data_IF_072442156298
#
_entry.id   IF_072442156298
#
_cell.length_a   1.000
_cell.length_b   1.000
_cell.length_c   1.000
_cell.angle_alpha   90.00
_cell.angle_beta   90.00
_cell.angle_gamma   90.00
#
_symmetry.space_group_name_H-M   'P 1'
#
loop_
_entity.id
_entity.type
_entity.pdbx_description
1 polymer ?
#
# COMPACT_ATOMS: atom_id res chain seq x y z
N UNK A 1 -18.13 -15.51 -14.53
CA UNK A 1 -17.20 -16.09 -14.74
C UNK A 1 -17.71 -17.32 -15.63
N UNK A 2 -16.64 -17.65 -16.76
CA UNK A 2 -16.62 -18.17 -17.50
C UNK A 2 -15.66 -19.86 -16.88
N UNK A 3 -16.58 -20.80 -16.83
CA UNK A 3 -15.39 -21.83 -15.89
C UNK A 3 -14.35 -22.13 -17.18
N UNK A 4 -13.02 -22.40 -16.01
CA UNK A 4 -11.94 -22.31 -16.83
C UNK A 4 -12.05 -24.47 -16.95
N UNK A 5 -11.52 -24.83 -18.50
CA UNK A 5 -11.42 -26.04 -18.52
C UNK A 5 -10.34 -26.64 -17.63
N UNK A 6 -10.31 -27.75 -17.64
CA UNK A 6 -9.10 -29.25 -16.53
C UNK A 6 -7.99 -28.32 -17.15
N UNK A 7 -7.87 -28.44 -18.47
CA UNK A 7 -7.06 -28.10 -19.52
C UNK A 7 -6.21 -27.27 -19.08
N UNK A 8 -7.17 -25.82 -18.96
CA UNK A 8 -6.39 -24.76 -18.72
C UNK A 8 -5.55 -24.61 -17.26
N UNK A 9 -6.19 -25.20 -16.62
CA UNK A 9 -5.26 -25.47 -14.86
C UNK A 9 -4.09 -26.17 -14.91
N UNK A 10 -3.70 -27.00 -15.89
CA UNK A 10 -2.75 -27.76 -15.83
C UNK A 10 -1.67 -26.90 -16.71
N UNK A 11 -1.93 -25.83 -17.67
CA UNK A 11 -1.04 -25.40 -18.51
C UNK A 11 -0.87 -23.66 -17.78
N UNK A 12 -1.49 -22.84 -17.10
CA UNK A 12 -2.00 -21.85 -16.16
C UNK A 12 -1.34 -21.76 -14.84
N UNK A 13 0.05 -20.98 -15.02
CA UNK A 13 0.64 -20.78 -13.55
C UNK A 13 -0.11 -19.70 -12.59
N UNK A 14 -0.64 -18.75 -13.39
CA UNK A 14 -1.75 -17.48 -12.87
C UNK A 14 -2.94 -17.51 -13.22
N UNK A 15 -3.96 -17.27 -12.40
CA UNK A 15 -5.39 -17.40 -12.34
C UNK A 15 -5.89 -16.11 -12.20
N UNK A 16 -6.73 -15.04 -13.19
CA UNK A 16 -7.55 -14.00 -12.71
C UNK A 16 -8.77 -13.76 -12.19
N UNK A 17 -9.23 -13.36 -11.47
CA UNK A 17 -10.57 -13.44 -11.00
C UNK A 17 -10.90 -11.85 -11.29
N UNK A 18 -12.06 -12.09 -12.25
CA UNK A 18 -12.93 -10.56 -11.87
C UNK A 18 -14.59 -10.93 -11.50
N UNK A 19 -14.63 -10.40 -11.22
CA UNK A 19 -16.00 -10.31 -10.71
C UNK A 19 -16.89 -9.01 -10.49
N UNK A 20 -18.10 -8.23 -11.02
CA UNK A 20 -18.09 -6.81 -10.91
C UNK A 20 -16.59 -6.18 -11.33
N UNK A 21 -15.88 -4.91 -10.33
CA UNK A 21 -15.46 -4.03 -10.27
C UNK A 21 -14.18 -4.92 -9.62
N UNK A 22 -13.97 -6.23 -9.26
CA UNK A 22 -13.13 -6.76 -8.71
C UNK A 22 -11.96 -7.09 -10.09
N UNK A 23 -10.25 -7.06 -9.91
CA UNK A 23 -9.53 -7.25 -10.30
C UNK A 23 -8.48 -7.94 -10.01
N UNK A 24 -8.34 -8.93 -9.79
CA UNK A 24 -7.40 -9.55 -9.24
C UNK A 24 -6.38 -10.95 -9.38
N UNK A 25 -5.18 -10.70 -9.94
CA UNK A 25 -4.48 -12.37 -10.09
C UNK A 25 -4.25 -12.75 -8.96
N UNK A 26 -3.68 -14.37 -8.85
CA UNK A 26 -3.54 -15.15 -8.14
C UNK A 26 -2.69 -16.37 -8.79
N UNK A 27 -1.23 -16.60 -8.26
CA UNK A 27 -0.29 -17.35 -8.61
C UNK A 27 -0.90 -19.04 -8.03
N UNK A 28 -0.68 -19.76 -8.98
CA UNK A 28 -0.87 -21.06 -8.59
C UNK A 28 0.17 -21.12 -8.16
N UNK A 29 0.46 -22.01 -6.85
CA UNK A 29 1.83 -22.45 -5.95
C UNK A 29 1.56 -23.97 -5.67
N UNK A 30 0.89 -24.22 -5.89
CA UNK A 30 0.09 -26.19 -5.81
C UNK A 30 -1.28 -26.30 -6.33
N UNK A 31 -0.99 -27.49 -6.79
CA UNK A 31 -2.11 -28.37 -7.55
C UNK A 31 -2.28 -29.74 -7.50
N UNK A 32 -3.54 -29.97 -6.87
CA UNK A 32 -3.37 -31.52 -6.37
C UNK A 32 -4.79 -31.97 -6.93
N UNK A 33 -4.93 -33.06 -7.82
CA UNK A 33 -5.97 -33.55 -8.44
C UNK A 33 -6.13 -34.89 -7.59
N UNK A 34 -7.13 -35.08 -7.17
CA UNK A 34 -7.96 -36.33 -6.49
C UNK A 34 -8.15 -37.25 -7.36
N UNK A 35 -7.26 -38.45 -8.22
CA UNK A 35 -7.47 -39.46 -8.61
C UNK A 35 -8.84 -40.40 -9.05
N UNK A 36 -9.32 -40.24 -7.49
CA UNK A 36 -10.80 -40.94 -7.71
C UNK A 36 -11.73 -40.32 -7.99
N UNK A 37 -12.03 -38.68 -7.42
CA UNK A 37 -12.94 -37.96 -7.48
C UNK A 37 -12.92 -37.24 -8.66
N UNK A 38 -11.67 -36.81 -9.19
CA UNK A 38 -11.63 -35.67 -10.32
C UNK A 38 -11.35 -34.12 -9.56
N UNK A 39 -11.68 -34.63 -7.96
CA UNK A 39 -11.43 -33.68 -7.32
C UNK A 39 -10.17 -32.09 -7.47
N UNK A 40 -10.00 -31.08 -7.81
CA UNK A 40 -9.05 -30.65 -7.84
C UNK A 40 -8.95 -29.61 -6.79
N UNK A 41 -7.51 -29.61 -5.83
CA UNK A 41 -7.31 -28.50 -4.91
C UNK A 41 -6.23 -27.46 -4.90
N UNK A 42 -6.42 -26.78 -5.25
CA UNK A 42 -5.29 -25.38 -5.90
C UNK A 42 -5.31 -24.65 -4.28
N UNK A 43 -3.29 -24.56 -3.98
CA UNK A 43 -3.16 -23.59 -3.00
C UNK A 43 -2.83 -22.10 -4.21
N UNK A 44 -3.06 -21.27 -3.87
CA UNK A 44 -2.96 -20.05 -4.21
C UNK A 44 -2.51 -18.95 -3.52
N UNK A 45 -1.58 -17.78 -3.71
CA UNK A 45 -0.74 -16.61 -3.37
C UNK A 45 -1.57 -15.22 -4.24
N UNK A 46 -1.90 -14.29 -3.80
CA UNK A 46 -2.01 -13.20 -4.47
C UNK A 46 -0.64 -12.80 -5.79
N UNK A 47 -1.30 -12.50 -6.70
CA UNK A 47 0.09 -12.43 -7.42
C UNK A 47 1.37 -11.12 -7.29
N UNK A 48 0.74 -10.30 -6.44
CA UNK A 48 2.00 -9.51 -5.83
C UNK A 48 3.04 -9.96 -4.66
N UNK A 49 2.32 -11.06 -4.39
CA UNK A 49 2.96 -11.48 -3.34
C UNK A 49 3.64 -12.73 -3.95
N UNK A 50 3.92 -13.14 -5.08
CA UNK A 50 4.45 -14.44 -5.76
C UNK A 50 6.24 -13.93 -5.78
N UNK A 51 6.17 -13.20 -5.36
CA UNK A 51 8.06 -11.99 -5.50
C UNK A 51 8.39 -12.35 -3.76
N UNK A 52 7.98 -12.40 -2.69
CA UNK A 52 8.26 -12.75 -1.57
C UNK A 52 9.25 -14.38 -1.01
N UNK A 53 9.73 -14.02 -0.27
CA UNK A 53 10.46 -13.35 0.02
C UNK A 53 11.22 -12.27 -0.39
N UNK A 54 11.42 -11.07 -0.26
CA UNK A 54 12.46 -10.34 -0.41
C UNK A 54 13.37 -9.92 0.61
N UNK A 55 14.36 -9.52 0.11
CA UNK A 55 15.54 -9.54 0.88
C UNK A 55 15.42 -7.90 1.23
N UNK A 56 15.31 -7.55 2.59
CA UNK A 56 14.87 -5.86 3.35
C UNK A 56 16.52 -5.78 3.27
N UNK A 57 16.41 -4.10 2.84
CA UNK A 57 17.17 -3.17 2.99
C UNK A 57 18.31 -2.62 4.66
N UNK A 58 16.97 -3.03 5.43
CA UNK A 58 17.30 -2.67 6.57
C UNK A 58 15.59 -2.85 6.77
N UNK A 59 15.80 -2.72 9.02
CA UNK A 59 15.20 -3.18 9.55
C UNK A 59 13.19 -2.03 9.65
N UNK A 60 12.20 -2.58 9.23
CA UNK A 60 10.94 -1.77 8.85
C UNK A 60 10.87 -0.73 9.82
N UNK A 61 10.82 0.44 9.17
CA UNK A 61 10.59 1.57 9.86
C UNK A 61 9.17 1.46 10.87
N UNK A 62 9.55 1.95 12.17
CA UNK A 62 8.51 1.89 13.24
C UNK A 62 7.76 0.48 13.46
N UNK A 63 8.92 -0.66 13.50
CA UNK A 63 8.00 -2.00 13.62
C UNK A 63 8.12 -2.15 15.32
N UNK A 64 8.66 -1.40 16.01
CA UNK A 64 8.51 -1.46 17.24
C UNK A 64 6.96 -1.22 18.05
N UNK A 65 6.39 -0.31 17.13
CA UNK A 65 5.44 -0.12 16.99
C UNK A 65 4.13 -0.97 16.95
N UNK A 66 4.22 -1.82 15.86
CA UNK A 66 3.55 -2.94 15.40
C UNK A 66 2.55 -3.80 16.66
N UNK A 67 1.65 -3.57 16.48
CA UNK A 67 0.46 -4.71 17.34
C UNK A 67 0.28 -6.36 17.12
N UNK A 68 0.67 -7.05 17.34
CA UNK A 68 0.44 -8.62 17.50
C UNK A 68 1.55 -8.70 16.76
N UNK A 69 1.16 -10.61 16.41
CA UNK A 69 2.40 -11.68 15.79
C UNK A 69 2.74 -10.73 14.79
N UNK A 70 4.16 -10.25 14.53
CA UNK A 70 3.97 -9.24 13.71
C UNK A 70 4.59 -10.02 12.00
N UNK A 71 3.38 -9.86 11.46
CA UNK A 71 3.53 -10.43 9.54
C UNK A 71 3.17 -9.24 8.97
N UNK A 72 2.59 -7.90 9.63
CA UNK A 72 2.27 -7.20 8.58
C UNK A 72 3.28 -6.11 7.89
N UNK A 73 3.96 -5.51 9.23
CA UNK A 73 4.99 -4.78 8.50
C UNK A 73 6.16 -5.30 7.41
N UNK A 74 6.98 -6.39 7.69
CA UNK A 74 7.80 -7.30 6.54
C UNK A 74 7.03 -7.25 5.21
N UNK A 75 5.41 -7.50 5.29
CA UNK A 75 5.04 -8.21 4.15
C UNK A 75 5.11 -6.80 3.27
N UNK A 76 4.47 -5.39 3.90
CA UNK A 76 4.44 -4.44 3.54
C UNK A 76 5.65 -3.74 2.82
N UNK A 77 6.65 -3.96 3.60
CA UNK A 77 7.81 -3.54 3.43
C UNK A 77 9.26 -4.40 2.52
N UNK A 78 8.69 -5.85 2.09
CA UNK A 78 9.28 -6.69 0.90
C UNK A 78 8.48 -5.91 -0.40
N UNK A 79 7.20 -5.71 -0.24
CA UNK A 79 6.60 -5.38 -1.32
C UNK A 79 6.81 -3.75 -2.00
N UNK A 80 7.43 -3.10 -0.74
CA UNK A 80 8.19 -1.61 -1.16
C UNK A 80 9.80 -1.67 -1.30
N UNK A 81 10.14 -2.92 -1.24
CA UNK A 81 11.51 -2.79 -1.49
C UNK A 81 11.58 -3.19 -2.44
N UNK A 82 10.81 -4.14 -3.05
CA UNK A 82 10.51 -4.94 -4.48
C UNK A 82 10.69 -3.82 -5.78
N UNK A 83 9.50 -2.96 -5.07
CA UNK A 83 9.16 -1.58 -6.01
C UNK A 83 9.78 -0.60 -6.17
N UNK A 84 10.51 -0.20 -4.78
CA UNK A 84 11.28 1.22 -4.99
C UNK A 84 12.41 1.03 -4.94
N UNK A 85 12.97 0.09 -3.85
CA UNK A 85 14.85 0.36 -3.53
C UNK A 85 14.72 0.99 -2.90
N UNK A 86 13.67 1.60 -1.88
CA UNK A 86 14.32 3.00 -1.01
C UNK A 86 16.12 3.21 -0.14
N UNK A 87 16.81 4.06 -0.03
CA UNK A 87 17.75 3.66 0.71
C UNK A 87 17.26 3.86 2.51
N UNK A 88 18.34 3.58 3.02
CA UNK A 88 17.82 3.26 4.56
C UNK A 88 17.75 4.74 5.24
N UNK A 89 16.61 4.95 5.63
CA UNK A 89 16.12 6.12 6.29
C UNK A 89 17.38 6.77 7.39
N UNK A 90 17.40 5.45 8.26
CA UNK A 90 19.11 6.24 9.28
C UNK A 90 20.03 6.54 8.99
N UNK A 91 20.81 6.32 7.37
CA UNK A 91 21.86 6.61 6.56
C UNK A 91 21.65 8.14 6.53
N UNK A 92 20.23 8.82 6.52
CA UNK A 92 20.06 10.31 6.43
C UNK A 92 21.28 11.03 7.37
N UNK A 93 21.34 12.23 6.45
CA UNK A 93 22.56 13.22 6.94
C UNK A 93 21.96 13.98 7.92
N UNK A 94 22.28 14.36 9.33
CA UNK A 94 22.02 15.35 9.91
C UNK A 94 22.31 16.71 9.20
N UNK A 95 20.79 17.67 9.63
CA UNK A 95 20.93 18.96 8.50
C UNK A 95 20.95 19.88 10.00
N UNK A 96 22.08 20.45 9.96
CA UNK A 96 22.56 21.40 11.29
C UNK A 96 21.66 22.26 11.02
N UNK A 97 21.60 23.12 9.80
CA UNK A 97 20.40 24.46 9.59
C UNK A 97 19.19 24.24 9.94
N UNK A 98 18.43 23.48 10.64
CA UNK A 98 17.40 22.86 10.72
C UNK A 98 16.64 24.05 11.66
N UNK A 99 16.02 25.06 11.35
CA UNK A 99 15.47 25.66 12.41
C UNK A 99 14.31 25.52 13.26
N UNK A 100 14.02 25.87 15.24
CA UNK A 100 13.29 25.25 16.02
C UNK A 100 12.06 25.57 14.85
N UNK A 101 11.44 26.12 14.52
CA UNK A 101 10.16 26.06 13.76
C UNK A 101 10.40 24.46 12.52
N UNK A 102 11.24 24.42 12.20
CA UNK A 102 11.25 22.96 11.22
C UNK A 102 11.69 21.67 12.03
N UNK A 103 12.32 21.98 12.86
CA UNK A 103 12.18 20.88 13.85
C UNK A 103 11.20 20.40 14.90
N UNK A 104 9.99 21.48 14.74
CA UNK A 104 9.19 21.23 15.79
C UNK A 104 7.82 20.62 14.73
N UNK A 105 7.77 20.72 13.60
CA UNK A 105 6.92 20.11 12.44
C UNK A 105 7.75 18.98 12.09
N UNK A 106 8.61 18.82 12.04
CA UNK A 106 9.29 17.41 11.57
C UNK A 106 8.88 16.45 13.29
N UNK A 107 9.35 17.09 14.37
CA UNK A 107 8.79 16.00 15.68
C UNK A 107 7.08 16.18 15.47
N UNK A 108 6.53 16.55 15.10
CA UNK A 108 4.97 16.07 15.08
C UNK A 108 4.43 15.32 14.09
N UNK A 109 5.24 15.52 13.05
CA UNK A 109 5.17 14.54 12.25
C UNK A 109 5.91 12.97 12.33
N UNK A 110 6.50 12.80 13.03
CA UNK A 110 7.35 11.93 13.33
C UNK A 110 6.61 11.28 14.79
N UNK A 111 5.68 12.21 15.31
CA UNK A 111 5.02 11.25 16.01
C UNK A 111 3.71 11.21 16.24
N UNK A 112 3.37 11.86 15.17
CA UNK A 112 2.03 11.33 14.60
C UNK A 112 2.14 9.76 13.41
N UNK A 113 3.57 9.35 12.92
CA UNK A 113 3.97 8.25 12.43
C UNK A 113 3.73 7.58 13.17
N UNK A 114 4.64 7.90 14.83
CA UNK A 114 4.53 6.60 15.21
C UNK A 114 3.25 6.22 16.33
N UNK A 115 2.58 7.30 16.49
CA UNK A 115 1.15 7.06 16.83
C UNK A 115 0.22 5.57 15.62
N UNK A 116 0.12 6.07 14.13
CA UNK A 116 -0.32 5.69 13.49
C UNK A 116 0.15 4.00 13.42
N UNK A 117 1.35 3.77 13.83
CA UNK A 117 1.80 3.02 13.61
C UNK A 117 1.38 1.56 14.54
N UNK A 118 0.90 2.15 15.18
CA UNK A 118 0.28 1.00 16.28
C UNK A 118 -1.15 0.97 16.82
N UNK A 119 -1.89 1.68 15.24
CA UNK A 119 -3.32 1.81 15.09
C UNK A 119 -3.81 0.42 14.43
N UNK A 120 -4.70 -0.07 15.10
CA UNK A 120 -5.39 -1.52 14.82
C UNK A 120 -6.16 -1.80 13.78
N UNK A 121 -6.43 -0.90 13.04
CA UNK A 121 -6.28 -0.84 11.36
C UNK A 121 -5.40 -1.10 10.35
N UNK A 122 -4.22 -1.00 10.87
CA UNK A 122 -3.08 -1.25 9.99
C UNK A 122 -2.23 -2.47 10.50
N UNK A 123 -2.47 -2.61 11.76
CA UNK A 123 -1.83 -4.12 12.11
C UNK A 123 -3.06 -4.99 12.58
N UNK A 124 -4.52 -4.98 12.73
CA UNK A 124 -5.07 -6.23 12.10
C UNK A 124 -5.05 -6.97 11.05
N UNK A 125 -5.06 -8.68 10.80
CA UNK A 125 -5.23 -9.10 9.36
C UNK A 125 -6.94 -8.54 9.33
N UNK A 126 -6.56 -7.55 8.40
CA UNK A 126 -7.57 -7.75 7.39
C UNK A 126 -7.48 -8.15 5.91
N UNK A 127 -8.26 -8.54 4.92
CA UNK A 127 -8.73 -9.29 4.40
C UNK A 127 -9.78 -9.29 3.55
N UNK A 128 -9.42 -9.74 2.47
CA UNK A 128 -10.87 -9.86 1.07
C UNK A 128 -10.74 -11.38 0.99
N UNK A 129 -11.63 -12.14 1.04
CA UNK A 129 -11.57 -14.00 1.02
C UNK A 129 -12.67 -13.84 0.40
N UNK A 130 -12.49 -14.89 -0.86
CA UNK A 130 -13.24 -15.62 -1.82
C UNK A 130 -13.77 -16.93 -1.83
N UNK A 131 -14.86 -17.29 -1.43
CA UNK A 131 -14.80 -18.97 -1.50
C UNK A 131 -15.99 -19.14 -2.25
N UNK A 132 -15.83 -20.23 -3.31
CA UNK A 132 -16.90 -20.76 -4.32
C UNK A 132 -16.87 -22.22 -3.58
N UNK A 133 -18.17 -22.94 -3.56
CA UNK A 133 -17.85 -24.46 -3.24
C UNK A 133 -19.29 -25.05 -4.68
N UNK A 134 -18.90 -26.17 -4.67
CA UNK A 134 -19.17 -26.44 -5.97
C UNK A 134 -20.72 -27.21 -6.19
N UNK A 135 -21.32 -26.13 -6.86
CA UNK A 135 -22.71 -25.89 -7.56
C UNK A 135 -23.48 -24.98 -6.72
N UNK A 136 -22.48 -24.17 -5.91
CA UNK A 136 -23.24 -23.02 -4.78
C UNK A 136 -22.66 -21.72 -5.00
N UNK A 137 -23.18 -20.51 -4.95
CA UNK A 137 -22.86 -19.02 -5.45
C UNK A 137 -21.77 -18.68 -4.43
N UNK A 138 -21.12 -17.80 -5.86
CA UNK A 138 -19.80 -17.80 -4.85
C UNK A 138 -19.92 -16.66 -3.58
N UNK A 139 -18.93 -16.64 -2.77
CA UNK A 139 -19.14 -15.62 -1.36
C UNK A 139 -17.86 -14.90 -1.46
N UNK A 140 -17.99 -13.86 -1.01
CA UNK A 140 -17.12 -12.91 -0.79
C UNK A 140 -17.21 -12.10 0.88
N UNK A 141 -15.78 -12.50 1.51
CA UNK A 141 -16.04 -11.91 3.04
C UNK A 141 -14.93 -11.63 3.27
N UNK A 142 -15.05 -10.23 3.81
CA UNK A 142 -14.65 -9.15 4.24
C UNK A 142 -14.06 -8.79 5.80
N UNK A 143 -13.05 -9.44 5.82
CA UNK A 143 -12.49 -9.14 7.30
C UNK A 143 -11.81 -7.19 7.47
N UNK A 144 -12.44 -6.68 7.98
CA UNK A 144 -12.04 -4.95 7.87
C UNK A 144 -12.45 -4.30 9.65
N UNK A 145 -11.47 -3.54 9.75
CA UNK A 145 -11.29 -2.95 10.74
C UNK A 145 -12.83 -2.63 11.23
N UNK A 146 -13.54 -2.19 12.61
CA UNK A 146 -14.29 -1.15 12.99
C UNK A 146 -14.32 -0.19 12.54
N UNK A 147 -15.58 0.50 12.65
CA UNK A 147 -15.77 1.94 11.56
C UNK A 147 -14.68 3.03 12.87
N UNK A 148 -15.11 2.91 13.87
CA UNK A 148 -14.39 3.32 14.89
C UNK A 148 -12.50 3.50 14.63
N UNK A 149 -12.18 2.15 14.33
CA UNK A 149 -10.93 2.36 14.43
C UNK A 149 -10.40 2.44 12.98
N UNK A 150 -11.65 2.39 11.48
CA UNK A 150 -11.07 3.01 10.29
C UNK A 150 -11.20 4.71 10.31
N UNK A 151 -12.12 5.22 11.40
CA UNK A 151 -12.62 6.36 10.79
C UNK A 151 -10.88 7.36 12.14
N UNK A 152 -10.51 6.20 12.59
CA UNK A 152 -9.61 7.35 13.51
C UNK A 152 -8.52 6.91 12.78
N UNK A 153 -8.25 5.93 11.71
CA UNK A 153 -6.84 5.78 11.26
C UNK A 153 -6.74 6.68 9.83
N UNK A 154 -8.25 6.84 9.15
CA UNK A 154 -8.45 7.96 8.13
C UNK A 154 -7.86 9.52 8.95
N UNK A 155 -8.43 9.82 10.10
CA UNK A 155 -8.25 10.78 10.42
C UNK A 155 -6.74 11.13 10.40
N UNK A 156 -5.91 10.27 11.56
CA UNK A 156 -4.40 10.05 11.91
C UNK A 156 -3.38 10.47 10.46
N UNK A 157 -3.92 9.43 9.29
CA UNK A 157 -2.70 9.15 8.16
C UNK A 157 -3.27 10.68 7.03
N UNK A 158 -4.76 11.52 7.20
CA UNK A 158 -5.09 12.94 6.84
C UNK A 158 -4.67 13.66 7.43
N UNK A 159 -3.72 14.02 8.52
CA UNK A 159 -2.73 14.69 8.62
C UNK A 159 -1.49 14.38 7.95
N UNK A 160 -0.97 13.50 7.77
CA UNK A 160 0.30 13.03 7.36
C UNK A 160 0.35 13.36 5.79
N UNK A 161 -0.75 13.31 5.27
CA UNK A 161 -1.36 13.04 3.59
C UNK A 161 -1.83 14.29 3.16
N UNK A 162 -1.99 15.16 3.94
CA UNK A 162 -3.15 16.01 2.89
C UNK A 162 -2.04 17.10 3.08
N UNK A 163 -2.20 18.07 2.06
CA UNK A 163 -1.36 19.36 1.77
C UNK A 163 -2.04 20.35 2.85
N UNK A 164 -2.98 20.54 3.11
CA UNK A 164 -3.01 21.46 4.18
C UNK A 164 -2.75 21.36 5.78
N UNK A 165 -2.31 20.23 5.79
CA UNK A 165 -1.85 20.20 7.17
C UNK A 165 -0.57 20.84 7.43
N UNK A 166 0.18 21.37 8.89
CA UNK A 166 0.90 22.15 8.90
C UNK A 166 2.44 20.85 9.09
N UNK A 167 1.89 19.60 9.31
CA UNK A 167 3.00 18.77 9.36
C UNK A 167 2.71 17.35 8.59
N UNK A 168 2.21 17.46 7.43
CA UNK A 168 2.13 16.77 6.33
C UNK A 168 3.48 16.30 5.62
N UNK A 169 3.47 15.45 5.12
CA UNK A 169 4.68 14.59 3.88
C UNK A 169 5.35 15.85 3.03
N UNK A 170 4.45 16.52 2.32
CA UNK A 170 5.00 17.75 1.49
C UNK A 170 5.51 18.69 2.44
N UNK A 171 4.80 19.15 3.49
CA UNK A 171 5.45 20.08 4.48
C UNK A 171 6.92 19.60 5.21
N UNK A 172 6.98 18.67 5.57
CA UNK A 172 8.29 17.75 6.01
C UNK A 172 9.39 17.73 4.71
N UNK A 173 8.95 17.18 3.31
CA UNK A 173 9.92 17.45 2.28
C UNK A 173 10.39 19.05 2.26
N UNK A 174 9.45 19.71 1.84
CA UNK A 174 9.75 21.06 1.64
C UNK A 174 10.94 21.87 2.73
N UNK A 175 11.00 21.37 3.83
CA UNK A 175 11.20 21.78 5.39
C UNK A 175 13.00 20.82 4.81
N UNK A 176 13.03 19.71 5.04
CA UNK A 176 14.06 18.68 5.11
C UNK A 176 14.95 19.68 3.51
N UNK A 177 14.10 19.72 2.25
CA UNK A 177 14.92 20.63 1.05
C UNK A 177 15.47 21.92 1.17
N UNK A 178 15.12 22.44 1.78
CA UNK A 178 15.14 23.94 2.41
C UNK A 178 16.57 24.20 3.19
N UNK A 179 16.22 22.86 4.35
CA UNK A 179 17.51 22.74 5.50
C UNK A 179 18.75 22.19 4.66
N UNK A 180 18.69 21.31 3.72
CA UNK A 180 20.22 21.07 2.77
C UNK A 180 20.45 22.16 2.26
N UNK A 181 20.14 23.31 1.67
CA UNK A 181 20.43 24.61 1.16
C UNK A 181 22.06 24.45 1.92
N UNK A 182 21.53 24.89 3.09
CA UNK A 182 23.17 24.83 3.75
C UNK A 182 24.22 24.20 3.70
N UNK A 183 23.85 22.92 3.29
CA UNK A 183 25.34 22.33 2.90
C UNK A 183 25.90 22.38 1.59
N UNK A 184 27.55 21.76 1.42
CA UNK A 184 27.88 21.24 0.18
C UNK A 184 27.83 21.15 -0.45
N UNK A 185 27.93 21.59 -1.78
CA UNK A 185 27.33 21.19 -3.00
C UNK A 185 27.01 19.38 -2.91
N UNK A 186 27.69 18.48 -3.01
CA UNK A 186 28.30 17.41 -2.86
C UNK A 186 27.37 16.62 -2.03
N UNK A 187 27.26 16.79 -0.77
CA UNK A 187 26.18 16.69 0.52
C UNK A 187 24.95 16.88 0.25
N UNK A 188 24.85 18.60 -0.71
CA UNK A 188 23.27 18.82 -1.07
C UNK A 188 22.59 18.04 -1.80
N UNK A 189 23.53 17.52 -2.84
CA UNK A 189 23.07 16.18 -4.09
C UNK A 189 22.92 15.40 -3.39
N UNK A 190 23.55 14.60 -2.68
CA UNK A 190 22.97 13.54 -1.57
C UNK A 190 21.74 13.39 -0.94
N UNK A 191 21.84 14.63 -0.29
CA UNK A 191 20.68 14.57 0.34
C UNK A 191 18.94 14.64 -0.34
N UNK A 192 19.36 15.95 -1.45
CA UNK A 192 18.68 16.10 -2.31
C UNK A 192 18.11 14.67 -3.30
N UNK A 193 18.93 13.70 -3.58
CA UNK A 193 18.46 12.66 -4.16
C UNK A 193 18.01 11.78 -3.38
N UNK A 194 18.06 11.26 -1.87
CA UNK A 194 17.34 10.46 -1.20
C UNK A 194 16.00 11.22 -1.22
N UNK A 195 15.46 12.61 -0.63
CA UNK A 195 14.51 12.65 -0.36
C UNK A 195 13.64 13.09 -1.69
N UNK A 196 14.18 12.92 -2.87
CA UNK A 196 13.56 12.53 -4.00
C UNK A 196 12.88 11.16 -4.70
N UNK A 197 13.85 10.60 -4.32
CA UNK A 197 13.72 9.37 -4.19
C UNK A 197 12.71 8.43 -3.40
N UNK A 198 12.27 9.41 -2.18
CA UNK A 198 11.13 9.30 -1.34
C UNK A 198 10.04 9.87 -1.70
N UNK A 199 10.00 11.12 -2.54
CA UNK A 199 8.84 11.68 -3.08
C UNK A 199 8.63 10.92 -4.52
N UNK A 200 9.14 10.39 -5.02
CA UNK A 200 8.67 9.47 -6.48
C UNK A 200 8.16 8.51 -6.21
N UNK A 201 8.27 7.67 -4.71
CA UNK A 201 7.48 6.32 -3.97
C UNK A 201 6.19 6.86 -3.78
N UNK A 202 6.29 8.00 -3.02
CA UNK A 202 4.70 8.72 -2.91
C UNK A 202 3.70 8.84 -3.41
N UNK A 203 4.63 9.51 -5.11
CA UNK A 203 4.03 9.68 -6.45
C UNK A 203 3.49 8.36 -6.82
N UNK A 204 4.06 7.30 -7.04
CA UNK A 204 3.83 6.55 -7.55
C UNK A 204 2.77 5.70 -6.60
N UNK A 205 2.68 5.53 -5.66
CA UNK A 205 1.90 4.87 -4.47
C UNK A 205 0.30 5.89 -4.82
N UNK A 206 0.31 7.14 -4.77
CA UNK A 206 -0.72 7.70 -4.82
C UNK A 206 -1.53 7.62 -6.23
N UNK A 207 -1.09 7.37 -7.29
CA UNK A 207 -1.54 7.25 -8.38
C UNK A 207 -2.31 5.84 -8.91
N UNK A 208 -1.14 4.46 -8.31
CA UNK A 208 -1.38 2.89 -8.58
C UNK A 208 -1.32 2.50 -7.38
N UNK A 209 -1.94 1.26 -7.03
CA UNK A 209 -1.71 0.35 -5.53
C UNK A 209 0.03 -0.21 -5.83
N UNK A 210 -0.34 -0.25 -4.47
CA UNK A 210 1.53 -1.27 -4.37
C UNK A 210 1.92 -2.55 -5.32
N UNK A 211 0.06 -2.92 -4.58
CA UNK A 211 0.26 -4.56 -5.66
C UNK A 211 -0.36 -4.29 -7.09
N UNK A 212 -0.81 -3.35 -7.93
CA UNK A 212 -0.71 -3.05 -9.27
C UNK A 212 0.71 -2.63 -9.59
N UNK A 213 1.91 -2.13 -9.08
CA UNK A 213 2.96 -1.76 -9.26
C UNK A 213 4.21 -2.94 -9.29
N UNK A 214 3.85 -3.77 -8.49
CA UNK A 214 4.70 -5.04 -8.07
C UNK A 214 4.47 -5.80 -9.03
N UNK A 215 3.56 -6.32 -8.93
CA UNK A 215 2.42 -7.23 -10.34
C UNK A 215 2.88 -7.05 -11.81
N UNK A 216 3.26 -5.37 -12.07
CA UNK A 216 3.56 -5.36 -13.20
C UNK A 216 5.50 -5.40 -13.93
N UNK A 217 5.86 -5.03 -12.88
CA UNK A 217 7.45 -5.50 -12.75
C UNK A 217 7.49 -6.81 -12.33
N UNK A 218 6.89 -7.71 -11.84
CA UNK A 218 7.30 -9.13 -11.58
C UNK A 218 6.72 -9.89 -13.06
N UNK A 219 5.51 -8.98 -13.96
CA UNK A 219 4.98 -9.83 -15.06
C UNK A 219 6.31 -10.13 -16.41
N UNK A 220 6.09 -11.56 -16.53
CA UNK A 220 7.35 -11.48 -17.61
C UNK A 220 6.72 -10.42 -19.27
N UNK A 221 7.86 -10.49 -20.00
CA UNK A 221 7.60 -9.52 -21.16
C UNK A 221 6.49 -10.32 -22.15
N UNK A 222 5.46 -9.24 -22.08
CA UNK A 222 4.20 -9.51 -23.29
C UNK A 222 4.62 -9.24 -24.22
N UNK A 223 4.57 -9.92 -25.47
CA UNK A 223 5.13 -9.59 -27.27
C UNK A 223 3.54 -8.55 -27.78
N UNK A 224 3.77 -8.13 -28.24
CA UNK A 224 2.75 -6.67 -28.27
C UNK A 224 1.38 -7.33 -29.27
N UNK A 225 1.75 -8.70 -30.07
CA UNK A 225 0.57 -9.22 -30.05
C UNK A 225 -0.40 -9.45 -29.32
N UNK A 226 0.37 -10.30 -27.99
CA UNK A 226 -0.77 -11.03 -26.92
C UNK A 226 -0.87 -10.03 -25.94
N UNK A 227 -1.05 -8.16 -26.00
CA UNK A 227 -1.28 -7.45 -25.35
C UNK A 227 -2.41 -7.71 -24.47
N UNK A 228 -3.81 -7.81 -25.45
CA UNK A 228 -4.88 -7.82 -25.10
C UNK A 228 -5.85 -9.27 -24.44
N UNK A 229 -4.47 -10.06 -25.05
CA UNK A 229 -4.71 -11.72 -23.52
C UNK A 229 -4.25 -11.84 -22.35
N UNK A 230 -3.51 -10.55 -21.61
CA UNK A 230 -3.03 -10.47 -20.61
C UNK A 230 -4.34 -9.74 -19.83
N UNK A 231 -4.52 -10.64 -18.53
CA UNK A 231 -6.00 -10.48 -17.63
C UNK A 231 -5.01 -9.09 -17.02
N UNK A 232 -6.12 -8.21 -16.58
CA UNK A 232 -5.70 -7.02 -15.87
C UNK A 232 -4.88 -7.72 -14.62
N UNK A 233 -3.51 -6.56 -14.25
CA UNK A 233 -3.12 -6.73 -13.15
C UNK A 233 -4.25 -6.65 -11.70
N UNK A 234 -3.91 -7.26 -10.81
CA UNK A 234 -4.59 -6.99 -9.49
C UNK A 234 -4.69 -5.19 -9.18
N UNK A 235 -5.95 -4.65 -9.22
CA UNK A 235 -6.24 -3.17 -8.42
C UNK A 235 -5.88 -2.48 -9.62
N UNK A 236 -5.40 -2.50 -11.00
CA UNK A 236 -5.29 -1.59 -12.41
C UNK A 236 -6.65 -0.86 -12.22
N UNK A 237 -7.87 -0.87 -11.95
CA UNK A 237 -8.66 0.02 -11.90
C UNK A 237 -8.84 0.62 -10.59
N UNK A 238 -7.86 1.06 -9.73
CA UNK A 238 -7.65 1.74 -8.42
C UNK A 238 -7.01 2.59 -8.46
N UNK A 239 -7.30 3.53 -8.76
CA UNK A 239 -6.59 5.15 -8.28
C UNK A 239 -6.26 5.36 -6.70
N UNK A 240 -5.44 5.23 -5.76
CA UNK A 240 -5.23 5.79 -4.36
C UNK A 240 -5.60 6.86 -3.83
N UNK A 241 -5.19 7.81 -4.53
CA UNK A 241 -5.49 9.06 -4.09
C UNK A 241 -6.92 9.54 -4.79
N UNK A 242 -7.58 9.14 -5.65
CA UNK A 242 -8.76 9.26 -5.79
C UNK A 242 -10.29 8.54 -4.54
N UNK A 243 -9.54 7.10 -4.18
CA UNK A 243 -9.88 6.26 -3.56
C UNK A 243 -10.41 6.98 -2.05
N UNK A 244 -9.33 7.58 -1.37
CA UNK A 244 -9.06 7.98 -0.49
C UNK A 244 -10.32 9.39 -0.24
N UNK A 245 -9.67 10.12 -1.34
CA UNK A 245 -10.46 11.31 -0.89
C UNK A 245 -12.31 10.55 -1.12
N UNK A 246 -12.44 10.00 -2.02
CA UNK A 246 -13.76 9.68 -1.83
C UNK A 246 -14.57 9.09 -0.65
N UNK A 247 -13.73 7.93 -0.24
CA UNK A 247 -14.25 7.89 1.14
C UNK A 247 -13.93 8.25 2.72
N UNK A 248 -12.92 9.20 2.29
CA UNK A 248 -12.65 10.70 3.77
C UNK A 248 -13.68 11.83 3.54
N UNK A 249 -14.39 11.91 2.24
CA UNK A 249 -15.05 13.04 2.25
C UNK A 249 -16.68 12.41 1.70
N UNK A 250 -16.93 11.32 1.72
CA UNK A 250 -18.11 10.65 1.22
C UNK A 250 -18.82 10.48 2.52
N UNK A 251 -18.01 9.80 3.40
CA UNK A 251 -18.91 9.08 4.92
C UNK A 251 -17.34 8.86 5.87
N UNK A 252 -16.21 9.11 5.77
CA UNK A 252 -15.21 8.80 7.14
C UNK A 252 -15.10 10.13 7.86
N UNK A 253 -14.60 11.26 7.74
CA UNK A 253 -14.59 12.36 7.95
C UNK A 253 -14.57 13.61 7.69
N UNK A 254 -15.26 13.80 6.40
CA UNK A 254 -16.05 15.05 6.25
C UNK A 254 -17.67 14.90 5.31
N UNK A 255 -18.12 15.44 4.90
CA UNK A 255 -19.25 15.04 3.74
C UNK A 255 -19.19 16.29 2.90
N UNK A 256 -19.30 15.54 1.38
CA UNK A 256 -19.69 16.46 0.52
C UNK A 256 -20.10 15.87 -0.22
N UNK A 257 -20.94 16.29 -1.37
CA UNK A 257 -22.34 15.77 -1.91
C UNK A 257 -21.93 14.86 -3.26
N UNK A 258 -20.52 15.67 -3.67
CA UNK A 258 -19.80 14.92 -4.69
C UNK A 258 -19.52 13.49 -4.64
N UNK A 259 -18.64 13.82 -3.34
CA UNK A 259 -17.98 12.32 -2.95
C UNK A 259 -18.83 10.94 -2.33
N UNK A 260 -20.32 12.28 -1.57
CA UNK A 260 -20.76 10.43 -1.19
C UNK A 260 -21.24 10.11 -2.51
N UNK A 261 -21.84 10.63 -3.37
CA UNK A 261 -22.62 10.36 -4.84
C UNK A 261 -21.56 9.66 -5.30
N UNK A 262 -20.26 9.84 -4.86
CA UNK A 262 -19.20 8.95 -5.68
C UNK A 262 -19.14 7.72 -4.92
N UNK A 263 -19.01 7.34 -3.99
CA UNK A 263 -19.14 6.49 -2.68
C UNK A 263 -19.93 5.55 -3.08
N UNK A 264 -21.49 5.87 -2.92
CA UNK A 264 -22.68 5.31 -2.86
C UNK A 264 -22.81 4.66 -4.47
N UNK A 265 -22.04 4.97 -5.21
CA UNK A 265 -22.31 4.16 -6.48
C UNK A 265 -21.08 3.26 -6.64
N UNK A 266 -19.91 3.47 -5.94
CA UNK A 266 -18.93 2.28 -6.17
C UNK A 266 -19.52 1.01 -4.92
N UNK A 267 -19.95 1.51 -3.63
CA UNK A 267 -21.01 0.71 -2.85
C UNK A 267 -22.23 0.06 -3.29
N UNK A 268 -22.55 0.43 -4.27
CA UNK A 268 -23.93 -0.21 -4.80
C UNK A 268 -24.36 -1.64 -4.85
N UNK A 269 -22.93 -2.32 -5.52
CA UNK A 269 -23.08 -3.93 -5.31
C UNK A 269 -22.29 -4.48 -4.03
N UNK A 270 -23.05 -5.40 -3.22
CA UNK A 270 -21.86 -5.86 -2.23
C UNK A 270 -20.69 -6.25 -2.67
N UNK A 271 -20.38 -7.13 -3.75
CA UNK A 271 -18.99 -7.71 -3.82
C UNK A 271 -18.15 -6.29 -4.11
N UNK A 272 -18.89 -5.33 -5.01
CA UNK A 272 -17.68 -3.95 -5.15
C UNK A 272 -17.56 -3.08 -3.87
N UNK A 273 -18.30 -2.85 -3.24
CA UNK A 273 -18.55 -2.63 -1.97
C UNK A 273 -17.34 -3.54 -1.14
N UNK A 274 -17.55 -4.74 -0.80
CA UNK A 274 -15.83 -5.32 -0.06
C UNK A 274 -14.93 -4.97 -0.71
N UNK A 275 -14.76 -4.92 -2.36
CA UNK A 275 -13.28 -4.58 -3.34
C UNK A 275 -13.21 -2.81 -2.00
N UNK A 276 -14.00 -2.35 -2.83
CA UNK A 276 -13.10 -0.55 -2.33
C UNK A 276 -12.73 -0.95 -1.11
N UNK A 277 -13.93 -0.90 0.14
CA UNK A 277 -13.89 -0.95 1.19
C UNK A 277 -11.91 -1.14 1.53
N UNK A 278 -11.58 -2.86 1.26
CA UNK A 278 -10.53 -3.68 1.19
C UNK A 278 -9.31 -2.23 0.42
N UNK A 279 -9.46 -2.26 -0.58
CA UNK A 279 -8.56 -1.37 -1.62
C UNK A 279 -8.44 -0.20 -0.49
N UNK A 280 -9.22 0.44 -0.32
CA UNK A 280 -8.83 2.17 0.26
C UNK A 280 -7.94 1.63 1.54
N UNK A 281 -8.69 0.38 2.55
CA UNK A 281 -7.39 0.49 3.53
C UNK A 281 -6.04 -0.24 3.09
N UNK A 282 -6.02 -0.85 2.06
CA UNK A 282 -4.62 -1.24 1.96
C UNK A 282 -4.02 -0.24 1.29
N UNK A 283 -4.18 0.70 0.38
CA UNK A 283 -3.78 2.34 0.34
C UNK A 283 -3.48 3.02 1.14
N UNK A 284 -4.04 2.90 2.18
CA UNK A 284 -3.79 3.52 3.28
C UNK A 284 -2.68 3.32 4.11
N UNK A 285 -3.18 1.60 4.02
CA UNK A 285 -1.44 1.23 4.79
C UNK A 285 -0.46 1.26 4.21
N UNK A 286 -0.29 0.84 2.83
CA UNK A 286 0.88 1.40 2.12
C UNK A 286 1.60 2.42 1.78
N UNK A 287 0.89 3.58 1.77
CA UNK A 287 1.01 4.98 1.86
C UNK A 287 1.82 5.40 2.74
N UNK A 288 0.88 5.19 4.29
CA UNK A 288 1.12 4.86 5.78
C UNK A 288 2.66 4.43 6.14
N UNK A 289 3.24 2.77 5.54
CA UNK A 289 4.36 2.17 5.21
C UNK A 289 5.30 3.15 5.15
N UNK A 290 5.00 4.21 3.97
CA UNK A 290 6.30 4.93 3.22
C UNK A 290 6.57 6.05 4.44
N UNK A 291 5.21 6.56 4.44
CA UNK A 291 5.40 7.20 5.91
C UNK A 291 6.49 7.33 6.94
N UNK A 292 6.16 6.19 7.20
CA UNK A 292 6.72 5.68 8.45
C UNK A 292 8.44 5.58 8.37
N UNK A 293 8.74 5.06 6.71
CA UNK A 293 10.24 5.14 6.50
C UNK A 293 10.94 6.72 6.47
N UNK A 294 9.51 7.72 6.09
CA UNK A 294 9.86 8.91 5.94
C UNK A 294 10.00 9.83 7.36
N UNK A 295 9.31 9.41 8.68
CA UNK A 295 9.55 9.85 9.76
C UNK A 295 10.87 9.56 10.41
N UNK A 296 11.61 8.40 10.02
CA UNK A 296 13.13 7.64 10.30
C UNK A 296 13.50 8.53 9.90
N UNK A 297 13.52 8.78 8.38
CA UNK A 297 14.53 9.66 7.96
C UNK A 297 14.28 11.50 8.36
N UNK A 298 13.67 11.93 9.14
CA UNK A 298 13.32 13.43 9.59
C UNK A 298 13.73 13.20 10.95
N UNK A 299 14.12 11.99 11.77
CA UNK A 299 14.62 11.89 12.73
C UNK A 299 15.99 11.68 12.50
N UNK A 300 16.48 11.28 11.45
CA UNK A 300 18.19 11.15 11.35
C UNK A 300 18.09 12.63 10.94
N UNK A 301 17.39 13.43 10.61
CA UNK A 301 17.49 14.44 10.04
C UNK A 301 18.27 15.44 11.05
N UNK A 302 17.24 15.47 12.40
CA UNK A 302 16.89 16.37 13.86
C UNK A 302 18.08 15.71 14.89
N UNK A 303 18.92 14.45 14.58
CA UNK A 303 19.93 14.11 15.32
C UNK A 303 20.90 15.09 15.84
N UNK A 304 21.62 14.83 17.02
CA UNK A 304 22.47 16.00 17.70
C UNK A 304 23.78 15.42 16.98
N UNK A 305 24.31 16.73 16.49
CA UNK A 305 25.61 15.93 15.88
C UNK A 305 26.54 15.79 17.13
N UNK A 306 27.31 14.68 16.75
CA UNK A 306 28.04 13.69 17.66
C UNK A 306 29.64 14.30 17.42
#
# INVERSE_FOLDING_TARGET
MSPMTPADYDASEILSFEWGDIQKLAKITKNVVNPLTGTRTLDMVPYENSIQPVALNFEPPLIEHAVGESHGFRHHWELLTYAFNLPDPNGFPVLPALADDDRRVLKRYVRLCRQLAGYSALNDESGMYFSQKQGGEPEITLKFPTPEAFAGTSIAFRQLHSNQDSASFDRVKGRLMRASKSLLATERQAVRSVVEQWARARGALMNRMLQTIVCEMAAPPVPPERKDDVPPFSYANINPQKLILTFNYGDTIHFSEDEEANLSTLLEAEQNACYYKHSVLSAITNLSHLYFGFAVLAESAMAEAS
#
